data_IF_997392956582
#
_entry.id   IF_997392956582
#
_cell.length_a   1.000
_cell.length_b   1.000
_cell.length_c   1.000
_cell.angle_alpha   90.00
_cell.angle_beta   90.00
_cell.angle_gamma   90.00
#
_symmetry.space_group_name_H-M   'P 1'
#
loop_
_entity.id
_entity.type
_entity.pdbx_description
1 polymer ?
#
# COMPACT_ATOMS: atom_id res chain seq x y z
N UNK A 1 27.26 20.95 -52.82
CA UNK A 1 26.64 22.04 -52.88
C UNK A 1 25.35 21.40 -53.12
N UNK A 2 24.87 22.04 -52.29
CA UNK A 2 23.16 22.35 -52.28
C UNK A 2 22.68 23.03 -51.07
N UNK A 3 23.42 24.62 -51.63
CA UNK A 3 22.67 25.63 -50.04
C UNK A 3 21.41 26.05 -50.57
N UNK A 4 21.16 26.45 -48.91
CA UNK A 4 20.68 28.19 -48.32
C UNK A 4 20.13 28.21 -47.44
N UNK A 5 20.28 28.63 -46.08
CA UNK A 5 19.82 30.04 -45.89
C UNK A 5 18.56 30.41 -44.90
N UNK A 6 18.13 31.17 -44.31
CA UNK A 6 19.12 32.39 -43.62
C UNK A 6 18.07 32.57 -42.22
N UNK A 7 18.35 33.20 -41.25
CA UNK A 7 17.68 34.12 -40.29
C UNK A 7 16.26 34.32 -39.59
N UNK A 8 16.33 34.46 -37.85
CA UNK A 8 16.19 35.45 -37.65
C UNK A 8 15.92 36.01 -36.11
N UNK A 9 15.84 37.31 -35.56
CA UNK A 9 16.25 37.20 -34.57
C UNK A 9 15.64 37.55 -33.49
N UNK A 10 15.33 37.26 -31.94
CA UNK A 10 14.88 38.09 -30.86
C UNK A 10 15.15 37.77 -29.84
N UNK A 11 15.44 38.78 -28.70
CA UNK A 11 15.96 38.29 -27.19
C UNK A 11 14.85 38.79 -26.53
N UNK A 12 14.94 38.15 -25.47
CA UNK A 12 14.55 38.96 -24.13
C UNK A 12 14.95 38.13 -22.62
N UNK A 13 15.11 39.43 -22.01
CA UNK A 13 15.67 39.31 -20.50
C UNK A 13 14.97 39.07 -19.38
N UNK A 14 14.76 38.76 -18.48
CA UNK A 14 15.08 39.36 -17.22
C UNK A 14 15.36 38.47 -16.00
N UNK A 15 16.26 39.42 -15.32
CA UNK A 15 17.13 38.86 -13.82
C UNK A 15 15.97 38.50 -12.68
N UNK A 16 16.19 37.71 -11.64
CA UNK A 16 16.11 37.96 -10.29
C UNK A 16 17.12 37.46 -9.77
N UNK A 17 17.87 38.48 -8.37
CA UNK A 17 18.89 37.89 -7.98
C UNK A 17 17.86 37.55 -6.55
N UNK A 18 18.64 36.20 -6.32
CA UNK A 18 18.32 35.83 -4.84
C UNK A 18 19.17 36.06 -3.78
N UNK A 19 18.68 36.57 -2.92
CA UNK A 19 19.30 37.54 -2.08
C UNK A 19 20.16 36.58 -1.27
N UNK A 20 21.59 36.88 -1.08
CA UNK A 20 21.92 36.06 -0.20
C UNK A 20 21.81 36.19 1.56
N UNK A 21 21.65 35.01 2.15
CA UNK A 21 21.35 35.03 3.70
C UNK A 21 22.88 34.11 4.27
N UNK A 22 23.76 34.76 4.03
CA UNK A 22 25.00 34.16 5.46
C UNK A 22 24.35 34.89 6.95
N UNK A 23 24.50 33.99 7.98
CA UNK A 23 24.53 34.45 8.98
C UNK A 23 23.82 33.15 9.90
N UNK A 24 24.62 32.92 11.08
CA UNK A 24 24.55 32.51 12.18
C UNK A 24 24.34 30.62 12.69
N UNK A 25 25.98 30.49 12.44
CA UNK A 25 25.64 29.04 13.99
C UNK A 25 25.02 29.91 15.07
N UNK A 26 23.81 29.36 14.98
CA UNK A 26 23.26 29.05 16.91
C UNK A 26 23.52 27.36 17.05
N UNK A 27 24.58 27.30 18.22
CA UNK A 27 24.66 26.10 18.40
C UNK A 27 23.25 25.92 19.97
N UNK A 28 22.61 24.80 19.82
CA UNK A 28 21.79 24.89 20.70
C UNK A 28 22.18 23.20 21.11
N UNK A 29 22.55 22.84 21.82
CA UNK A 29 22.86 21.83 23.05
C UNK A 29 21.18 21.48 23.55
N UNK A 30 20.21 20.30 23.05
CA UNK A 30 19.35 19.83 23.65
C UNK A 30 19.37 18.64 23.59
N UNK A 31 19.70 18.09 24.52
CA UNK A 31 19.33 16.84 24.82
C UNK A 31 18.14 16.27 24.45
N UNK A 32 17.73 15.01 24.39
CA UNK A 32 16.16 15.06 24.16
C UNK A 32 16.26 13.28 22.73
N UNK A 33 16.71 12.16 23.00
CA UNK A 33 15.98 11.28 22.31
C UNK A 33 14.87 11.21 22.81
N UNK A 34 13.70 11.31 21.55
CA UNK A 34 12.44 10.96 22.04
C UNK A 34 12.18 10.41 20.69
N UNK A 35 12.73 8.68 20.39
CA UNK A 35 13.00 8.18 19.46
C UNK A 35 10.98 7.70 19.20
N UNK A 36 10.34 8.90 18.37
CA UNK A 36 9.22 8.45 17.59
C UNK A 36 9.77 7.98 16.47
N UNK A 37 9.73 6.97 15.93
CA UNK A 37 10.02 6.07 14.80
C UNK A 37 8.84 6.22 13.93
N UNK A 38 8.96 7.17 13.20
CA UNK A 38 7.88 7.53 11.95
C UNK A 38 7.95 6.17 11.33
N UNK A 39 6.85 5.35 10.89
CA UNK A 39 6.47 4.10 10.33
C UNK A 39 7.37 4.88 8.28
N UNK A 40 8.40 4.31 8.67
CA UNK A 40 9.15 4.06 7.05
C UNK A 40 8.04 3.87 6.04
N UNK A 41 7.44 5.12 5.94
CA UNK A 41 6.74 4.55 4.37
C UNK A 41 7.76 4.22 3.06
N UNK A 42 7.60 2.99 2.88
CA UNK A 42 8.64 2.06 1.85
C UNK A 42 7.48 2.58 0.85
N UNK A 43 8.78 3.43 -0.37
CA UNK A 43 8.47 4.04 -1.40
C UNK A 43 7.95 2.89 -2.53
N UNK A 44 6.91 3.03 -3.48
CA UNK A 44 6.86 1.76 -4.19
C UNK A 44 6.21 2.57 -5.53
N UNK A 45 5.76 1.77 -6.70
CA UNK A 45 4.64 2.21 -7.90
C UNK A 45 3.45 3.18 -7.40
N UNK A 46 2.97 3.60 -7.77
CA UNK A 46 1.78 4.35 -7.42
C UNK A 46 1.02 4.64 -9.02
N UNK A 47 1.25 3.41 -9.17
CA UNK A 47 0.16 2.93 -10.84
C UNK A 47 -1.34 2.19 -10.37
N UNK A 48 -2.29 1.58 -11.12
CA UNK A 48 -3.60 1.47 -10.66
C UNK A 48 -3.20 0.16 -9.81
N UNK A 49 -3.83 -0.15 -8.87
CA UNK A 49 -3.61 -1.38 -8.18
C UNK A 49 -4.59 -2.56 -8.92
N UNK A 50 -3.63 -3.81 -9.60
CA UNK A 50 -4.66 -4.33 -10.20
C UNK A 50 -5.18 -5.55 -8.70
N UNK A 51 -6.44 -6.25 -8.91
CA UNK A 51 -6.39 -7.33 -8.25
C UNK A 51 -8.14 -7.01 -7.93
N UNK A 52 -9.20 -7.59 -7.40
CA UNK A 52 -10.52 -8.49 -7.18
C UNK A 52 -11.06 -7.48 -5.57
N UNK A 53 -11.49 -7.24 -5.24
CA UNK A 53 -12.22 -6.20 -3.88
C UNK A 53 -13.62 -6.70 -3.35
N UNK A 54 -14.14 -8.14 -4.02
CA UNK A 54 -15.74 -8.37 -2.94
C UNK A 54 -14.74 -9.81 -3.03
N UNK A 55 -15.68 -10.25 -1.78
CA UNK A 55 -15.13 -12.27 -1.45
C UNK A 55 -15.73 -12.91 -2.78
N UNK A 56 -16.90 -12.78 -3.12
CA UNK A 56 -17.78 -13.40 -4.04
C UNK A 56 -16.61 -13.74 -5.46
N UNK A 57 -16.37 -12.42 -5.71
CA UNK A 57 -14.62 -12.44 -6.86
C UNK A 57 -13.89 -13.02 -6.53
N UNK A 58 -13.28 -13.13 -5.48
CA UNK A 58 -12.16 -13.95 -5.22
C UNK A 58 -12.56 -15.19 -4.91
N UNK A 59 -13.63 -15.98 -4.32
CA UNK A 59 -13.99 -17.22 -4.89
C UNK A 59 -14.33 -17.52 -6.25
N UNK A 60 -14.03 -16.86 -7.35
CA UNK A 60 -14.09 -17.10 -8.84
C UNK A 60 -13.15 -16.97 -9.44
N UNK A 61 -12.12 -15.95 -8.55
CA UNK A 61 -10.51 -15.57 -9.23
C UNK A 61 -9.13 -17.37 -9.46
N UNK A 62 -8.46 -16.92 -10.52
CA UNK A 62 -7.47 -17.68 -10.85
C UNK A 62 -6.64 -17.45 -9.28
N UNK A 63 -5.79 -18.48 -9.50
CA UNK A 63 -4.94 -18.49 -8.11
C UNK A 63 -4.01 -17.24 -8.20
N UNK A 64 -3.10 -16.76 -7.49
CA UNK A 64 -2.66 -15.97 -7.46
C UNK A 64 -2.74 -14.35 -7.27
N UNK A 65 -4.49 -14.64 -8.08
CA UNK A 65 -5.28 -13.25 -8.03
C UNK A 65 -4.54 -12.44 -6.52
N UNK A 66 -4.26 -10.83 -7.09
CA UNK A 66 -4.42 -9.76 -5.79
C UNK A 66 -5.64 -9.91 -5.55
N UNK A 67 -5.93 -9.37 -4.21
CA UNK A 67 -7.15 -8.96 -3.70
C UNK A 67 -6.92 -8.06 -2.59
N UNK A 68 -7.95 -6.90 -2.50
CA UNK A 68 -8.12 -5.65 -1.16
C UNK A 68 -9.65 -5.43 -1.36
N UNK A 69 -9.61 -6.80 0.20
CA UNK A 69 -10.96 -7.31 0.37
C UNK A 69 -11.61 -5.78 1.83
N UNK A 70 -12.33 -5.07 2.10
CA UNK A 70 -12.84 -4.80 3.42
C UNK A 70 -14.23 -5.58 3.71
N UNK A 71 -13.89 -5.85 4.58
CA UNK A 71 -14.49 -7.16 5.37
C UNK A 71 -14.38 -7.23 6.99
N UNK A 72 -14.64 -8.10 7.78
CA UNK A 72 -14.79 -8.55 8.63
C UNK A 72 -14.16 -9.86 9.39
N UNK A 73 -13.23 -9.81 10.74
CA UNK A 73 -13.13 -11.71 10.94
C UNK A 73 -14.20 -11.65 11.80
N UNK A 74 -15.01 -13.30 11.31
CA UNK A 74 -16.56 -13.54 11.90
C UNK A 74 -15.60 -14.06 12.97
N UNK A 75 -14.84 -15.39 12.81
CA UNK A 75 -14.44 -16.34 13.94
C UNK A 75 -12.81 -17.02 13.30
N UNK A 76 -12.04 -17.49 14.48
CA UNK A 76 -11.18 -18.31 13.48
C UNK A 76 -11.56 -20.06 13.54
N UNK A 77 -10.88 -20.38 12.78
CA UNK A 77 -11.46 -22.02 12.33
C UNK A 77 -9.95 -22.72 12.15
N UNK A 78 -8.89 -22.56 12.43
CA UNK A 78 -7.60 -23.41 12.89
C UNK A 78 -6.74 -22.15 13.18
N UNK A 79 -5.66 -22.90 13.08
CA UNK A 79 -4.18 -22.13 13.35
C UNK A 79 -4.15 -21.18 12.27
N UNK A 80 -3.86 -19.98 12.12
CA UNK A 80 -3.47 -19.27 11.51
C UNK A 80 -5.13 -18.82 10.23
N UNK A 81 -5.84 -19.62 10.25
CA UNK A 81 -7.51 -19.79 9.54
C UNK A 81 -8.04 -19.02 10.32
N UNK A 82 -9.19 -18.08 9.59
CA UNK A 82 -10.06 -16.89 9.62
C UNK A 82 -10.85 -17.09 8.90
N UNK A 83 -12.61 -17.56 9.53
CA UNK A 83 -13.73 -17.22 8.47
C UNK A 83 -13.82 -15.46 8.20
N UNK A 84 -13.85 -14.74 6.61
CA UNK A 84 -13.70 -13.83 6.47
C UNK A 84 -15.17 -13.15 5.85
N UNK A 85 -15.53 -11.76 5.86
CA UNK A 85 -16.87 -11.38 5.46
C UNK A 85 -16.96 -10.17 4.80
N UNK A 86 -16.81 -9.88 3.36
CA UNK A 86 -17.60 -8.29 2.83
C UNK A 86 -18.62 -8.00 3.27
N UNK A 87 -19.38 -8.49 4.10
CA UNK A 87 -21.04 -8.45 4.76
C UNK A 87 -21.83 -9.22 4.04
N UNK A 88 -21.18 -9.95 2.46
CA UNK A 88 -22.39 -10.12 1.70
C UNK A 88 -21.89 -11.89 1.54
N UNK A 89 -20.61 -12.24 1.48
CA UNK A 89 -20.05 -13.99 1.19
C UNK A 89 -19.09 -13.58 2.51
N UNK A 90 -18.34 -15.71 2.24
CA UNK A 90 -17.77 -15.79 3.40
C UNK A 90 -16.82 -16.13 2.64
N UNK A 91 -15.73 -16.07 3.09
CA UNK A 91 -14.38 -16.89 2.83
C UNK A 91 -12.76 -16.99 3.62
N UNK A 92 -12.86 -18.32 3.40
CA UNK A 92 -11.56 -18.44 4.68
C UNK A 92 -9.83 -17.54 3.89
N UNK A 93 -9.57 -17.11 5.16
CA UNK A 93 -8.23 -16.05 5.10
C UNK A 93 -7.59 -16.80 5.72
N UNK A 94 -6.20 -16.66 5.62
CA UNK A 94 -5.01 -17.51 5.87
C UNK A 94 -3.85 -15.90 6.18
N UNK A 95 -3.69 -15.76 7.86
CA UNK A 95 -2.70 -14.53 8.07
C UNK A 95 -1.96 -15.08 9.33
N UNK A 96 -0.91 -15.10 8.35
CA UNK A 96 0.30 -15.67 9.38
C UNK A 96 1.00 -15.00 10.33
N UNK A 97 1.30 -15.33 11.40
CA UNK A 97 1.80 -14.53 13.02
C UNK A 97 2.46 -13.00 12.27
N UNK A 98 3.24 -12.39 11.80
CA UNK A 98 3.65 -11.65 11.18
C UNK A 98 2.93 -11.03 9.93
N UNK A 99 2.08 -11.43 9.43
CA UNK A 99 1.16 -10.50 8.39
C UNK A 99 0.20 -9.63 9.17
N UNK A 100 -0.13 -10.08 10.38
CA UNK A 100 -0.97 -8.48 11.49
C UNK A 100 -0.29 -7.92 11.60
N UNK A 101 1.26 -7.23 11.66
CA UNK A 101 2.24 -6.12 11.20
C UNK A 101 1.98 -5.07 12.73
N UNK A 102 1.72 -5.94 14.00
CA UNK A 102 1.06 -5.21 14.92
C UNK A 102 -0.19 -4.95 15.23
N UNK A 103 -1.05 -5.12 14.39
CA UNK A 103 -2.77 -4.41 14.24
C UNK A 103 -3.19 -5.89 15.01
N UNK A 104 -4.07 -5.08 16.23
CA UNK A 104 -4.49 -5.94 16.93
C UNK A 104 -6.63 -5.63 16.23
N UNK A 105 -7.07 -6.74 15.51
CA UNK A 105 -8.57 -6.76 15.29
C UNK A 105 -8.93 -7.19 16.31
N UNK A 106 -10.42 -6.14 16.98
CA UNK A 106 -11.11 -6.85 17.92
C UNK A 106 -12.46 -7.57 17.04
N UNK A 107 -13.78 -8.30 17.88
CA UNK A 107 -14.45 -8.62 17.60
C UNK A 107 -15.37 -7.07 16.40
N UNK A 108 -16.46 -7.84 15.61
CA UNK A 108 -16.85 -7.22 14.89
C UNK A 108 -16.18 -6.04 14.14
N UNK A 109 -15.08 -5.51 13.89
CA UNK A 109 -14.39 -4.31 13.70
C UNK A 109 -14.26 -4.52 11.88
N UNK A 110 -14.27 -3.61 11.17
CA UNK A 110 -13.87 -4.10 9.82
C UNK A 110 -12.82 -3.19 9.62
N UNK A 111 -11.44 -4.71 8.79
CA UNK A 111 -10.41 -4.41 8.76
C UNK A 111 -10.20 -4.35 6.63
N UNK A 112 -9.55 -4.09 6.45
CA UNK A 112 -8.99 -4.34 4.64
C UNK A 112 -7.81 -5.05 4.39
N UNK A 113 -8.28 -6.01 3.93
CA UNK A 113 -7.00 -7.47 4.08
C UNK A 113 -6.32 -6.80 2.42
N UNK A 114 -4.99 -7.21 2.25
CA UNK A 114 -4.41 -7.34 1.12
C UNK A 114 -3.96 -8.99 0.88
N UNK A 115 -3.69 -9.10 -0.48
CA UNK A 115 -3.18 -10.59 -0.15
C UNK A 115 -3.33 -11.19 -1.87
N UNK A 116 -3.44 -12.85 -1.74
CA UNK A 116 -3.30 -13.22 -3.07
C UNK A 116 -4.23 -14.59 -2.49
N UNK A 117 -5.11 -14.30 -3.45
CA UNK A 117 -6.27 -15.89 -4.13
C UNK A 117 -4.86 -17.03 -3.98
N UNK A 118 -4.87 -18.31 -3.05
CA UNK A 118 -4.64 -19.75 -2.92
C UNK A 118 -5.60 -20.47 -3.40
N UNK A 119 -5.50 -21.07 -4.35
CA UNK A 119 -6.22 -22.29 -5.28
C UNK A 119 -6.48 -23.04 -6.20
N UNK A 120 -6.60 -23.95 -6.18
CA UNK A 120 -6.35 -25.20 -7.19
C UNK A 120 -7.48 -26.19 -7.49
N UNK A 121 -7.78 -26.92 -8.26
CA UNK A 121 -8.61 -27.74 -9.13
C UNK A 121 -9.11 -28.55 -7.64
N UNK A 122 -8.63 -28.74 -6.87
CA UNK A 122 -9.24 -29.35 -6.09
C UNK A 122 -9.68 -28.65 -4.52
N UNK A 123 -9.32 -27.75 -4.57
CA UNK A 123 -9.66 -27.00 -3.23
C UNK A 123 -10.49 -25.58 -3.62
N UNK A 124 -11.27 -25.53 -2.14
CA UNK A 124 -12.22 -23.85 -2.51
C UNK A 124 -10.87 -22.66 -2.40
N UNK A 125 -11.20 -21.89 -3.34
CA UNK A 125 -9.81 -20.81 -2.97
C UNK A 125 -9.90 -20.07 -1.53
N UNK A 126 -8.87 -19.68 -1.21
CA UNK A 126 -8.74 -19.19 0.41
C UNK A 126 -8.07 -17.90 -0.34
N UNK A 127 -7.71 -16.94 0.88
CA UNK A 127 -7.04 -15.99 0.72
C UNK A 127 -5.89 -15.84 1.48
N UNK A 128 -4.59 -16.03 1.42
CA UNK A 128 -2.90 -15.70 1.99
C UNK A 128 -2.77 -14.04 1.87
N UNK A 129 -3.06 -13.56 3.53
CA UNK A 129 -2.93 -12.40 3.67
C UNK A 129 -1.99 -11.68 3.72
N UNK A 130 -1.50 -11.11 2.93
CA UNK A 130 -0.42 -10.31 3.18
C UNK A 130 -0.27 -8.72 4.10
N UNK A 131 -1.15 -8.47 4.22
CA UNK A 131 -0.96 -7.02 5.02
C UNK A 131 -3.06 -6.79 5.49
N UNK A 132 -2.95 -6.10 6.49
CA UNK A 132 -4.02 -5.51 7.40
C UNK A 132 -4.03 -4.41 7.47
N UNK A 133 -5.31 -3.66 7.35
CA UNK A 133 -5.41 -2.26 7.51
C UNK A 133 -6.41 -1.81 8.16
N UNK A 134 -6.59 -0.82 8.92
CA UNK A 134 -8.27 -0.42 9.85
C UNK A 134 -8.59 0.96 8.82
#
# INVERSE_FOLDING_TARGET
MKKLSLIAILALAISANAAGFTGGASQSNTSGFTGGQAPMYQGGFLGPRYGVNSVKAALSAWDDTWVEIKGKIISQVGHEKYKFSDGKDTIIIEIDDDDWGGVSVGPDELITIYGEVDGNALKANEIDVKRITK
#
